data_IF_182819732360
#
_entry.id   IF_182819732360
#
_cell.length_a   1.000
_cell.length_b   1.000
_cell.length_c   1.000
_cell.angle_alpha   90.00
_cell.angle_beta   90.00
_cell.angle_gamma   90.00
#
_symmetry.space_group_name_H-M   'P 1'
#
loop_
_entity.id
_entity.type
_entity.pdbx_description
1 polymer ?
#
# COMPACT_ATOMS: atom_id res chain seq x y z
N UNK A 1 -52.89 -28.86 24.30
CA UNK A 1 -51.99 -27.51 23.95
C UNK A 1 -50.75 -27.37 24.83
N UNK A 2 -49.80 -28.29 25.41
CA UNK A 2 -48.75 -27.82 26.30
C UNK A 2 -47.60 -27.92 25.84
N UNK A 3 -47.37 -26.77 25.48
CA UNK A 3 -45.66 -26.37 25.21
C UNK A 3 -44.70 -26.91 26.35
N UNK A 4 -44.47 -27.77 26.54
CA UNK A 4 -43.67 -27.93 27.74
C UNK A 4 -42.31 -28.41 27.06
N UNK A 5 -41.59 -27.85 26.57
CA UNK A 5 -40.45 -27.53 26.32
C UNK A 5 -39.32 -27.73 27.32
N UNK A 6 -39.17 -29.10 27.67
CA UNK A 6 -38.29 -29.46 28.50
C UNK A 6 -37.16 -29.19 27.77
N UNK A 7 -36.27 -28.72 27.78
CA UNK A 7 -34.51 -28.68 27.15
C UNK A 7 -34.04 -29.77 27.47
N UNK A 8 -33.62 -30.76 26.91
CA UNK A 8 -32.78 -31.70 27.18
C UNK A 8 -31.42 -31.30 27.14
N UNK A 9 -30.88 -32.16 28.32
CA UNK A 9 -29.39 -31.90 28.78
C UNK A 9 -28.25 -31.53 27.73
N UNK A 10 -28.59 -32.59 26.40
CA UNK A 10 -27.53 -32.47 25.40
C UNK A 10 -28.16 -30.97 24.55
N UNK A 11 -29.54 -30.76 24.50
CA UNK A 11 -29.71 -29.39 23.94
C UNK A 11 -28.75 -27.63 24.56
N UNK A 12 -29.22 -28.12 25.79
CA UNK A 12 -28.60 -27.61 26.83
C UNK A 12 -26.84 -27.36 26.60
N UNK A 13 -26.10 -28.18 26.46
CA UNK A 13 -24.83 -28.53 25.92
C UNK A 13 -24.55 -27.90 24.23
N UNK A 14 -25.29 -28.25 23.58
CA UNK A 14 -25.49 -27.74 22.28
C UNK A 14 -25.18 -26.42 21.81
N UNK A 15 -26.09 -25.61 22.68
CA UNK A 15 -26.79 -24.12 23.06
C UNK A 15 -25.01 -23.34 23.49
N UNK A 16 -24.28 -24.00 24.51
CA UNK A 16 -23.34 -23.83 25.21
C UNK A 16 -22.40 -23.64 24.11
N UNK A 17 -21.80 -24.60 23.49
CA UNK A 17 -21.18 -25.15 22.56
C UNK A 17 -21.32 -24.64 21.33
N UNK A 18 -22.58 -24.03 20.71
CA UNK A 18 -22.51 -22.92 19.93
C UNK A 18 -21.86 -21.55 20.49
N UNK A 19 -22.86 -20.93 21.53
CA UNK A 19 -22.25 -20.23 21.90
C UNK A 19 -20.54 -19.86 22.05
N UNK A 20 -19.74 -20.63 22.75
CA UNK A 20 -18.47 -20.63 22.80
C UNK A 20 -17.97 -20.80 21.53
N UNK A 21 -17.94 -21.34 20.83
CA UNK A 21 -18.19 -21.48 19.03
C UNK A 21 -17.69 -19.95 18.30
N UNK A 22 -19.12 -19.63 18.53
CA UNK A 22 -19.39 -18.40 17.82
C UNK A 22 -18.05 -17.41 18.51
N UNK A 23 -18.17 -17.19 19.84
CA UNK A 23 -17.14 -16.27 20.15
C UNK A 23 -15.91 -16.39 19.89
N UNK A 24 -15.73 -17.97 20.26
CA UNK A 24 -14.09 -18.40 19.35
C UNK A 24 -13.85 -17.77 18.03
N UNK A 25 -14.66 -17.92 16.80
CA UNK A 25 -14.54 -17.57 15.58
C UNK A 25 -14.31 -15.87 15.50
N UNK A 26 -15.00 -15.46 16.51
CA UNK A 26 -15.39 -13.41 16.50
C UNK A 26 -13.77 -13.41 16.87
N UNK A 27 -13.06 -14.06 17.76
CA UNK A 27 -11.73 -14.00 18.55
C UNK A 27 -10.51 -14.21 17.18
N UNK A 28 -11.06 -15.16 16.32
CA UNK A 28 -10.07 -15.78 15.95
C UNK A 28 -9.73 -14.84 14.47
N UNK A 29 -11.20 -14.11 13.75
CA UNK A 29 -10.88 -13.13 12.66
C UNK A 29 -10.43 -12.01 13.18
N UNK A 30 -9.92 -11.39 14.55
CA UNK A 30 -9.37 -10.46 14.71
C UNK A 30 -8.17 -10.78 14.83
N UNK A 31 -7.47 -11.91 14.89
CA UNK A 31 -5.90 -12.47 14.96
C UNK A 31 -5.57 -12.70 13.16
N UNK A 32 -6.35 -12.88 12.81
CA UNK A 32 -6.46 -13.70 11.17
C UNK A 32 -6.24 -12.04 10.89
N UNK A 33 -7.30 -11.01 11.11
CA UNK A 33 -6.87 -9.38 10.69
C UNK A 33 -5.74 -8.59 10.81
N UNK A 34 -5.54 -9.27 12.13
CA UNK A 34 -4.17 -8.50 12.68
C UNK A 34 -2.48 -9.22 11.72
N UNK A 35 -2.85 -10.32 11.52
CA UNK A 35 -1.52 -11.47 11.01
C UNK A 35 -1.94 -11.09 9.33
N UNK A 36 -2.68 -10.86 9.23
CA UNK A 36 -3.36 -10.01 7.38
C UNK A 36 -1.76 -8.59 7.19
N UNK A 37 -2.66 -7.26 8.20
CA UNK A 37 -2.12 -6.76 8.29
C UNK A 37 -0.58 -6.41 8.35
N UNK A 38 -0.30 -7.28 9.09
CA UNK A 38 1.26 -7.24 9.22
C UNK A 38 2.29 -7.83 8.54
N UNK A 39 1.81 -8.77 7.75
CA UNK A 39 2.07 -9.55 6.42
C UNK A 39 2.10 -8.64 5.34
N UNK A 40 0.89 -8.03 5.13
CA UNK A 40 1.21 -6.68 4.22
C UNK A 40 2.09 -5.47 4.18
N UNK A 41 1.95 -4.94 5.27
CA UNK A 41 3.09 -4.20 5.87
C UNK A 41 4.54 -4.38 5.65
N UNK A 42 5.24 -5.78 6.24
CA UNK A 42 6.11 -6.48 5.85
C UNK A 42 6.33 -6.65 4.65
N UNK A 43 5.72 -7.29 3.42
CA UNK A 43 5.69 -7.37 2.04
C UNK A 43 5.36 -6.25 1.15
N UNK A 44 5.45 -5.03 1.65
CA UNK A 44 5.46 -4.08 0.54
C UNK A 44 6.59 -3.03 1.25
N UNK A 45 6.53 -3.15 2.35
CA UNK A 45 8.05 -2.66 3.04
C UNK A 45 9.40 -3.31 2.74
N UNK A 46 9.43 -4.46 2.39
CA UNK A 46 10.26 -5.52 1.72
C UNK A 46 10.97 -4.69 0.08
N UNK A 47 9.38 -4.71 -0.39
CA UNK A 47 9.60 -3.99 -2.07
C UNK A 47 10.12 -2.93 -1.76
N UNK A 48 10.00 -1.94 -1.46
CA UNK A 48 10.19 -0.32 -1.30
C UNK A 48 11.86 -0.77 -0.95
N UNK A 49 12.14 -1.15 -0.29
CA UNK A 49 14.03 -1.49 0.80
C UNK A 49 14.27 -2.12 -0.67
N UNK A 50 13.98 -3.29 -2.16
CA UNK A 50 14.65 -3.84 -2.65
C UNK A 50 14.60 -2.47 -3.99
N UNK A 51 14.10 -1.75 -4.16
CA UNK A 51 13.53 -0.53 -4.99
C UNK A 51 15.02 0.55 -4.44
N UNK A 52 15.37 1.19 -3.17
CA UNK A 52 16.33 1.71 -2.56
C UNK A 52 17.15 1.47 -2.66
N UNK A 53 17.38 0.05 -2.40
CA UNK A 53 18.68 -0.66 -2.53
C UNK A 53 19.44 -0.67 -3.79
N UNK A 54 18.57 -0.54 -5.05
CA UNK A 54 18.81 0.10 -6.08
C UNK A 54 19.13 1.13 -6.93
N UNK A 55 18.81 2.40 -6.03
CA UNK A 55 18.51 3.61 -6.27
C UNK A 55 20.30 4.65 -6.14
N UNK A 56 20.82 4.85 -6.63
CA UNK A 56 22.18 5.26 -6.62
C UNK A 56 22.18 6.61 -5.84
N UNK A 57 23.34 6.80 -5.16
CA UNK A 57 23.00 7.59 -4.07
C UNK A 57 22.66 9.21 -4.91
N UNK A 58 23.19 9.17 -6.09
CA UNK A 58 22.89 10.66 -6.64
C UNK A 58 21.65 11.25 -6.69
N UNK A 59 20.29 10.14 -6.50
CA UNK A 59 18.79 10.10 -6.34
C UNK A 59 18.53 11.29 -4.96
N UNK A 60 19.30 11.48 -3.96
CA UNK A 60 19.17 11.78 -2.98
C UNK A 60 20.13 13.33 -3.04
N UNK A 61 20.11 14.02 -3.81
CA UNK A 61 20.93 15.72 -4.44
C UNK A 61 19.65 16.26 -4.29
N UNK A 62 19.65 17.26 -4.02
CA UNK A 62 18.54 18.35 -3.67
C UNK A 62 19.19 18.89 -5.42
N UNK A 63 19.87 19.26 -6.29
CA UNK A 63 21.06 19.96 -7.29
C UNK A 63 20.38 18.56 -8.40
N UNK A 64 19.71 17.35 -8.14
CA UNK A 64 20.03 16.11 -8.96
C UNK A 64 19.25 16.99 -10.67
N UNK A 65 20.71 16.82 -11.44
CA UNK A 65 19.87 16.48 -12.68
C UNK A 65 19.95 15.72 -13.61
N UNK A 66 19.27 14.86 -14.10
CA UNK A 66 18.97 13.77 -15.11
C UNK A 66 19.43 13.99 -16.43
N UNK A 67 20.13 15.29 -17.02
CA UNK A 67 20.20 15.60 -17.62
C UNK A 67 21.81 15.09 -18.57
N UNK A 68 22.15 15.45 -17.09
CA UNK A 68 24.01 15.77 -16.62
C UNK A 68 24.57 14.54 -17.29
N UNK A 69 23.47 13.43 -16.75
CA UNK A 69 24.07 11.65 -16.60
C UNK A 69 23.97 11.10 -18.33
N UNK A 70 24.73 10.01 -18.05
CA UNK A 70 24.83 9.38 -19.36
C UNK A 70 23.71 8.11 -19.43
N UNK A 71 23.35 7.95 -20.45
CA UNK A 71 21.98 7.03 -21.10
C UNK A 71 22.03 5.70 -20.13
N UNK A 72 22.84 4.95 -19.81
CA UNK A 72 23.15 4.41 -19.05
C UNK A 72 22.96 4.65 -17.26
N UNK A 73 23.50 5.74 -17.05
CA UNK A 73 23.02 6.29 -15.39
C UNK A 73 22.04 6.50 -15.35
N UNK A 74 21.16 7.26 -16.54
CA UNK A 74 19.49 7.62 -16.89
C UNK A 74 18.58 6.30 -15.99
N UNK A 75 19.05 4.80 -17.26
CA UNK A 75 18.61 4.02 -17.03
C UNK A 75 18.34 3.35 -15.40
N UNK A 76 19.23 3.63 -15.14
CA UNK A 76 19.53 3.08 -13.61
C UNK A 76 19.03 4.12 -12.48
N UNK A 77 18.56 5.44 -12.63
CA UNK A 77 17.66 5.77 -11.40
C UNK A 77 16.37 6.14 -12.42
N UNK A 78 16.03 5.59 -13.67
CA UNK A 78 14.37 5.77 -13.70
C UNK A 78 14.03 4.39 -13.93
N UNK A 79 14.98 3.42 -13.75
CA UNK A 79 14.15 1.80 -13.78
C UNK A 79 13.51 1.65 -12.53
N UNK A 80 14.29 1.66 -11.50
CA UNK A 80 13.77 1.42 -10.46
C UNK A 80 13.14 3.18 -9.98
N UNK A 81 12.61 3.83 -10.37
CA UNK A 81 11.44 4.77 -10.06
C UNK A 81 10.37 4.78 -10.43
N UNK A 82 10.61 3.91 -11.56
CA UNK A 82 9.08 3.10 -12.06
C UNK A 82 8.66 2.30 -11.76
N UNK A 83 9.53 1.22 -11.12
CA UNK A 83 9.15 0.35 -10.39
C UNK A 83 8.31 0.79 -9.22
N UNK A 84 8.93 1.80 -8.13
CA UNK A 84 8.50 2.69 -7.39
C UNK A 84 6.65 3.37 -7.48
N UNK A 85 6.74 4.01 -8.55
CA UNK A 85 5.16 4.35 -9.14
C UNK A 85 4.66 3.21 -9.50
N UNK A 86 4.91 1.79 -10.16
CA UNK A 86 4.05 1.10 -10.11
C UNK A 86 3.41 0.06 -9.17
N UNK A 87 4.55 0.28 -7.74
CA UNK A 87 4.23 -0.21 -6.50
C UNK A 87 3.01 1.06 -5.72
N UNK A 88 3.28 2.06 -5.73
CA UNK A 88 2.27 3.02 -5.66
C UNK A 88 0.52 3.05 -6.38
N UNK A 89 1.06 3.07 -7.38
CA UNK A 89 -0.10 2.46 -8.07
C UNK A 89 -1.08 1.42 -7.40
N UNK A 90 -0.05 0.19 -7.39
CA UNK A 90 -0.99 -0.81 -6.41
C UNK A 90 -1.64 -0.93 -5.99
N UNK A 91 -0.83 0.27 -4.20
CA UNK A 91 -1.42 0.43 -3.28
C UNK A 91 -2.83 1.46 -3.44
N UNK A 92 -2.65 2.59 -3.94
CA UNK A 92 -3.61 3.39 -4.77
C UNK A 92 -4.84 2.68 -5.32
N UNK A 93 -4.97 1.67 -5.83
CA UNK A 93 -5.87 0.70 -6.52
C UNK A 93 -6.22 -0.04 -5.31
N UNK A 94 -5.43 -0.47 -4.45
CA UNK A 94 -6.30 -1.21 -3.53
C UNK A 94 -6.90 -0.53 -2.46
N UNK A 95 -6.81 0.47 -1.65
CA UNK A 95 -7.31 1.60 -1.24
C UNK A 95 -8.53 2.42 -1.89
N UNK A 96 -8.71 2.87 -3.27
CA UNK A 96 -9.08 3.85 -3.86
C UNK A 96 -10.35 2.79 -4.53
N UNK A 97 -9.89 2.13 -5.36
CA UNK A 97 -10.92 1.25 -6.11
C UNK A 97 -11.26 -0.43 -5.81
N UNK A 98 -11.08 -0.76 -4.61
CA UNK A 98 -11.04 -2.01 -4.19
C UNK A 98 -11.29 -1.98 -2.20
N UNK A 99 -11.18 -0.99 -2.04
CA UNK A 99 -11.85 -0.66 -0.40
C UNK A 99 -10.61 -1.93 0.31
N UNK A 100 -9.90 -2.50 -0.06
CA UNK A 100 -9.21 -3.68 0.43
C UNK A 100 -8.86 -2.82 1.96
N UNK A 101 -7.83 -1.79 1.73
CA UNK A 101 -6.82 -1.38 2.29
C UNK A 101 -7.63 -0.07 3.32
N UNK A 102 -7.50 -0.39 4.84
CA UNK A 102 -8.23 0.69 5.52
C UNK A 102 -7.57 1.85 5.57
N UNK A 103 -8.17 3.52 6.28
CA UNK A 103 -7.76 4.86 5.81
C UNK A 103 -6.33 4.55 6.88
N UNK A 104 -6.92 3.74 7.98
CA UNK A 104 -5.14 4.27 8.81
C UNK A 104 -3.91 3.95 7.69
N UNK A 105 -3.81 2.31 7.35
CA UNK A 105 -2.46 1.71 6.57
C UNK A 105 -2.43 2.83 5.41
N UNK A 106 -3.63 3.14 4.97
CA UNK A 106 -3.56 4.13 4.00
C UNK A 106 -2.47 5.65 4.00
N UNK A 107 -2.88 5.87 4.90
CA UNK A 107 -1.86 6.77 5.82
C UNK A 107 -0.65 7.56 5.80
N UNK A 108 0.06 5.49 5.89
CA UNK A 108 1.59 5.53 6.11
C UNK A 108 2.07 4.92 4.80
N UNK A 109 1.05 4.49 3.83
CA UNK A 109 1.56 4.72 2.30
C UNK A 109 1.54 5.66 1.92
N UNK A 110 0.87 6.58 2.05
CA UNK A 110 0.32 7.93 1.71
C UNK A 110 1.51 8.79 2.02
N UNK A 111 1.92 9.24 3.17
CA UNK A 111 3.10 9.98 3.48
C UNK A 111 4.80 8.90 3.20
N UNK A 112 4.76 7.72 3.13
CA UNK A 112 6.03 7.30 2.63
C UNK A 112 6.12 8.13 1.09
N UNK A 113 4.42 7.93 0.16
CA UNK A 113 4.61 8.54 -1.08
C UNK A 113 5.19 10.04 -0.99
N UNK A 114 4.70 11.00 -0.63
CA UNK A 114 4.62 12.25 -0.28
C UNK A 114 6.55 12.59 -0.09
N UNK A 115 7.05 11.63 1.10
CA UNK A 115 8.72 11.33 1.51
C UNK A 115 9.10 11.73 0.08
N UNK A 116 8.96 10.31 -0.98
CA UNK A 116 9.69 10.74 -2.21
C UNK A 116 9.46 11.50 -3.25
N UNK A 117 7.92 11.85 -2.81
CA UNK A 117 7.78 12.35 -4.18
C UNK A 117 8.00 14.48 -4.27
N UNK A 118 8.52 14.12 -2.49
CA UNK A 118 8.88 15.71 -2.31
C UNK A 118 10.72 15.68 -2.96
N UNK A 119 11.34 14.73 -3.48
CA UNK A 119 12.86 14.83 -4.30
C UNK A 119 12.82 15.03 -5.27
N UNK A 120 13.81 15.84 -5.88
CA UNK A 120 13.50 16.42 -7.34
C UNK A 120 13.52 15.10 -8.23
N UNK A 121 14.45 14.51 -8.14
CA UNK A 121 14.72 13.20 -8.54
C UNK A 121 13.37 12.21 -9.02
N UNK A 122 12.58 12.14 -7.91
CA UNK A 122 11.03 11.47 -8.19
C UNK A 122 10.07 12.13 -9.54
N UNK A 123 10.56 13.81 -8.70
CA UNK A 123 9.56 14.72 -9.51
C UNK A 123 9.50 14.27 -11.27
N UNK A 124 11.43 14.72 -11.58
CA UNK A 124 12.07 14.64 -12.88
C UNK A 124 11.28 13.26 -13.66
N UNK A 125 11.98 12.63 -13.22
CA UNK A 125 11.40 10.58 -13.27
C UNK A 125 10.24 10.90 -13.37
N UNK A 126 9.48 11.39 -13.19
CA UNK A 126 7.62 11.47 -12.77
C UNK A 126 7.18 11.84 -14.01
N UNK A 127 8.02 13.20 -14.43
CA UNK A 127 7.42 13.93 -15.96
C UNK A 127 7.93 13.02 -17.12
N UNK A 128 9.26 11.98 -16.81
CA UNK A 128 9.67 11.04 -18.06
C UNK A 128 8.63 9.86 -18.29
N UNK A 129 8.07 8.98 -17.35
CA UNK A 129 7.54 7.93 -16.88
C UNK A 129 5.85 8.11 -17.03
N UNK A 130 5.37 9.09 -16.62
CA UNK A 130 4.08 10.12 -16.96
C UNK A 130 3.85 9.63 -18.62
N UNK A 131 4.63 10.47 -18.91
CA UNK A 131 4.53 10.56 -20.78
C UNK A 131 4.60 9.09 -21.22
N UNK A 132 5.07 7.98 -20.84
CA UNK A 132 5.47 6.99 -21.31
C UNK A 132 4.21 5.96 -21.26
N UNK A 133 3.92 5.78 -19.40
CA UNK A 133 3.16 4.90 -19.10
C UNK A 133 1.66 5.25 -19.15
N UNK A 134 0.92 4.11 -19.50
CA UNK A 134 -0.74 3.90 -19.58
C UNK A 134 -1.08 4.27 -17.58
N UNK A 135 -1.23 5.36 -17.02
CA UNK A 135 -1.72 4.77 -15.93
C UNK A 135 -2.60 5.66 -16.12
N UNK A 136 -4.12 5.37 -15.15
CA UNK A 136 -5.47 5.89 -15.18
C UNK A 136 -5.02 6.96 -15.07
N UNK A 137 -5.89 8.34 -15.68
CA UNK A 137 -5.61 9.54 -15.60
C UNK A 137 -6.53 9.57 -13.71
N UNK A 138 -7.02 8.92 -12.85
CA UNK A 138 -7.32 9.19 -11.28
C UNK A 138 -5.78 9.35 -10.58
N UNK A 139 -4.81 8.34 -10.92
CA UNK A 139 -3.63 8.13 -10.18
C UNK A 139 -2.96 9.16 -11.01
N UNK A 140 -2.80 9.21 -11.94
CA UNK A 140 -2.26 10.65 -12.52
C UNK A 140 -2.28 11.70 -11.68
N UNK A 141 -3.54 11.93 -11.83
CA UNK A 141 -4.69 13.02 -11.28
C UNK A 141 -3.35 13.15 -9.57
N UNK A 142 -3.85 12.20 -9.05
CA UNK A 142 -3.53 12.02 -7.73
C UNK A 142 -1.73 12.36 -7.31
N UNK A 143 -0.77 11.51 -8.01
CA UNK A 143 0.37 11.82 -8.08
C UNK A 143 0.77 13.38 -8.33
N UNK A 144 0.04 13.45 -9.76
CA UNK A 144 0.24 15.34 -9.79
C UNK A 144 -0.31 16.34 -9.13
N UNK A 145 -1.42 15.94 -8.10
CA UNK A 145 -1.58 16.84 -7.21
C UNK A 145 -0.47 16.84 -6.17
N UNK A 146 -0.25 15.79 -5.61
CA UNK A 146 0.56 15.53 -4.06
C UNK A 146 2.20 16.43 -4.73
N UNK A 147 2.51 16.47 -5.75
CA UNK A 147 4.13 16.51 -6.23
C UNK A 147 3.63 18.09 -6.52
N UNK A 148 2.63 18.99 -6.71
CA UNK A 148 2.16 20.60 -7.11
C UNK A 148 2.42 20.90 -5.82
N UNK A 149 2.08 20.27 -4.43
CA UNK A 149 1.84 20.63 -3.42
C UNK A 149 3.41 20.70 -2.45
N UNK A 150 4.19 20.42 -3.25
CA UNK A 150 5.24 19.74 -2.77
C UNK A 150 6.57 20.54 -3.58
N UNK A 151 6.44 21.21 -4.50
CA UNK A 151 7.14 21.86 -5.58
C UNK A 151 6.92 23.15 -6.32
N UNK A 152 6.05 23.89 -5.25
CA UNK A 152 5.19 25.18 -5.72
C UNK A 152 6.12 26.30 -4.48
#
# INVERSE_FOLDING_TARGET
MELSYFMELSDFIALVALVISIYSIWVQNKGVKQELLITNVSEYTKRYQEIFEKLPRMVLDENFDINSLSDADKEMVVRPVWIYFDLCYEQYLLHYELDIVDKKLWKYWEAGMVSAFSRPSFYICWNIINGISAYPRNFTNFVNHKMSQLHN
#
